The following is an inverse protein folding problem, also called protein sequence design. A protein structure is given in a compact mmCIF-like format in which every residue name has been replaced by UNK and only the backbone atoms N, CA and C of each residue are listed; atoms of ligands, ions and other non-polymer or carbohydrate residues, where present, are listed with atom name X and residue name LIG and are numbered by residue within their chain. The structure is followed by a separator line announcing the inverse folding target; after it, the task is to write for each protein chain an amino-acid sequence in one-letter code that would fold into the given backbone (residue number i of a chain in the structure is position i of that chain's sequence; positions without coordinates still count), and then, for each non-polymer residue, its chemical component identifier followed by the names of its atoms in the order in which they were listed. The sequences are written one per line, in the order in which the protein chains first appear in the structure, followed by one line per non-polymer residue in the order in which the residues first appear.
data_IF_248025922499
#
_entry.id   IF_248025922499
#
_cell.length_a   1.000
_cell.length_b   1.000
_cell.length_c   1.000
_cell.angle_alpha   90.00
_cell.angle_beta   90.00
_cell.angle_gamma   90.00
#
_symmetry.space_group_name_H-M   'P 1'
#
loop_
_entity.id
_entity.type
_entity.pdbx_description
1 polymer ?
#
# COMPACT_ATOMS: atom_id res chain seq x y z
N UNK A 1 -12.68 14.11 -19.49
CA UNK A 1 -13.33 12.66 -19.20
C UNK A 1 -12.50 11.75 -18.19
N UNK A 2 -13.01 11.19 -17.57
CA UNK A 2 -12.94 9.71 -17.01
C UNK A 2 -11.61 9.73 -16.03
N UNK A 3 -11.42 10.71 -14.67
CA UNK A 3 -10.87 9.67 -13.15
C UNK A 3 -10.57 8.51 -13.42
N UNK A 4 -9.75 7.59 -14.22
CA UNK A 4 -9.57 6.28 -13.94
C UNK A 4 -8.34 5.63 -12.69
N UNK A 5 -8.24 6.33 -11.55
CA UNK A 5 -7.37 5.70 -10.87
C UNK A 5 -8.20 4.59 -10.11
N UNK A 6 -9.13 3.42 -10.55
CA UNK A 6 -9.61 2.90 -9.20
C UNK A 6 -8.30 2.29 -8.44
N UNK A 7 -8.52 3.23 -7.13
CA UNK A 7 -7.98 2.78 -6.06
C UNK A 7 -9.17 1.85 -5.30
N UNK A 8 -8.70 0.69 -5.29
CA UNK A 8 -9.81 -0.21 -5.07
C UNK A 8 -9.76 -0.23 -3.12
N UNK A 9 -10.15 0.97 -2.47
CA UNK A 9 -10.42 0.86 -1.33
C UNK A 9 -11.12 -0.50 -0.38
N UNK A 10 -10.42 -1.22 -0.08
CA UNK A 10 -11.44 -2.67 0.56
C UNK A 10 -10.70 -2.48 2.00
N UNK A 11 -11.72 -2.45 2.82
CA UNK A 11 -11.73 -2.61 4.02
C UNK A 11 -12.10 -4.36 4.54
N UNK A 12 -11.17 -4.75 4.93
CA UNK A 12 -11.06 -6.11 5.31
C UNK A 12 -10.44 -6.36 6.55
N UNK A 13 -11.07 -7.43 7.63
CA UNK A 13 -10.50 -7.65 8.91
C UNK A 13 -9.34 -8.67 9.08
N UNK A 14 -7.95 -8.04 8.66
CA UNK A 14 -6.61 -8.99 8.81
C UNK A 14 -6.05 -8.80 10.15
N UNK A 15 -5.12 -9.54 10.51
CA UNK A 15 -4.30 -9.51 11.76
C UNK A 15 -3.12 -8.52 11.40
N UNK A 16 -3.20 -7.84 12.46
CA UNK A 16 -1.81 -6.07 12.71
C UNK A 16 -1.15 -6.74 14.11
N UNK A 17 -0.01 -6.59 13.04
CA UNK A 17 1.14 -6.99 13.61
C UNK A 17 1.24 -6.22 14.85
N UNK A 18 0.73 -5.08 14.75
CA UNK A 18 0.99 -3.97 15.90
C UNK A 18 -0.23 -4.15 17.35
N UNK A 19 -1.05 -4.18 17.06
CA UNK A 19 -1.93 -4.22 17.83
C UNK A 19 -2.49 -5.94 17.69
N UNK A 20 -1.60 -6.65 17.52
CA UNK A 20 -1.51 -8.09 17.60
C UNK A 20 -2.54 -8.77 18.13
N UNK A 21 -3.85 -8.14 16.99
CA UNK A 21 -5.57 -8.87 17.41
C UNK A 21 -5.46 -8.41 15.41
N UNK A 22 -6.89 -9.26 15.24
CA UNK A 22 -7.61 -9.32 14.16
C UNK A 22 -8.54 -7.75 14.36
N UNK A 23 -7.83 -6.47 13.18
CA UNK A 23 -8.56 -5.59 13.00
C UNK A 23 -8.56 -5.14 11.92
N UNK A 24 -9.62 -4.55 11.53
CA UNK A 24 -10.40 -3.61 10.42
C UNK A 24 -9.10 -3.01 9.84
N UNK A 25 -8.87 -3.42 8.46
CA UNK A 25 -7.52 -2.76 7.84
C UNK A 25 -8.28 -2.93 6.70
N UNK A 26 -7.67 -1.43 5.97
CA UNK A 26 -8.20 -0.96 4.71
C UNK A 26 -6.66 -1.26 3.65
N UNK A 27 -7.27 -2.10 2.77
CA UNK A 27 -6.47 -2.13 1.81
C UNK A 27 -6.39 -1.68 0.59
N UNK A 28 -5.48 -1.23 0.28
CA UNK A 28 -5.73 -0.36 -1.60
C UNK A 28 -4.26 -0.87 -2.33
N UNK A 29 -4.81 -1.07 -3.75
CA UNK A 29 -3.50 -1.57 -4.81
C UNK A 29 -3.47 0.00 -5.28
N UNK A 30 -2.41 0.15 -5.44
CA UNK A 30 -1.43 1.52 -6.04
C UNK A 30 -0.46 0.72 -6.60
N UNK A 31 -0.58 1.87 -8.21
CA UNK A 31 -0.09 1.40 -9.27
C UNK A 31 1.10 2.13 -9.14
N UNK A 32 2.62 2.21 -8.23
CA UNK A 32 3.31 3.13 -8.23
C UNK A 32 4.20 2.97 -9.65
N UNK A 33 4.47 3.65 -10.24
CA UNK A 33 4.93 4.20 -11.63
C UNK A 33 6.20 5.33 -11.15
N UNK A 34 7.16 4.24 -11.35
CA UNK A 34 8.81 4.90 -10.55
C UNK A 34 8.95 6.20 -11.87
N UNK A 35 8.55 7.44 -11.55
CA UNK A 35 8.83 8.42 -12.47
C UNK A 35 8.51 9.72 -11.84
N UNK A 36 9.51 10.61 -11.23
CA UNK A 36 9.88 11.93 -11.66
C UNK A 36 8.71 12.27 -10.39
N UNK A 37 9.51 12.77 -8.90
CA UNK A 37 8.54 13.50 -8.32
C UNK A 37 9.65 13.60 -6.70
N UNK A 38 9.77 14.65 -6.89
CA UNK A 38 11.20 14.79 -5.69
C UNK A 38 11.17 14.72 -4.16
N UNK A 39 11.47 12.92 -4.06
CA UNK A 39 11.39 12.24 -2.81
C UNK A 39 12.23 11.32 -3.10
N UNK A 40 13.85 11.26 -3.92
CA UNK A 40 14.97 10.31 -3.59
C UNK A 40 15.40 10.55 -1.96
N UNK A 41 14.51 9.77 -1.39
CA UNK A 41 15.27 9.49 -0.22
C UNK A 41 16.40 8.49 -0.09
N UNK A 42 18.15 8.79 0.08
CA UNK A 42 18.53 8.08 -0.01
C UNK A 42 18.61 6.77 0.70
N UNK A 43 18.29 5.28 0.09
CA UNK A 43 18.70 4.36 1.46
C UNK A 43 18.05 3.30 0.99
N UNK A 44 16.65 3.37 -0.14
CA UNK A 44 16.01 1.88 -0.38
C UNK A 44 16.05 1.72 -2.41
N UNK A 45 17.12 0.81 -2.26
CA UNK A 45 16.83 -0.06 -3.65
C UNK A 45 15.24 -0.15 -4.14
N UNK A 46 15.39 0.41 -5.04
CA UNK A 46 14.62 0.04 -7.01
C UNK A 46 13.31 0.01 -5.62
N UNK A 47 12.75 1.13 -5.93
CA UNK A 47 11.03 1.33 -6.86
C UNK A 47 10.94 0.95 -8.33
N UNK A 48 10.77 -0.49 -7.99
CA UNK A 48 10.43 -1.32 -9.14
C UNK A 48 9.11 -0.66 -9.58
N UNK A 49 8.57 -0.18 -10.88
CA UNK A 49 7.08 -0.06 -11.37
C UNK A 49 6.39 -1.26 -11.05
N UNK A 50 5.19 -0.95 -10.59
CA UNK A 50 4.23 -2.23 -10.31
C UNK A 50 3.35 -1.80 -9.07
N UNK A 51 2.45 -2.62 -8.86
CA UNK A 51 1.13 -2.70 -8.20
C UNK A 51 1.73 -3.02 -6.86
N UNK A 52 1.39 -2.55 -5.81
CA UNK A 52 1.45 -2.44 -4.26
C UNK A 52 0.37 -2.58 -4.09
N UNK A 53 0.50 -3.48 -2.47
CA UNK A 53 -0.54 -3.79 -1.56
C UNK A 53 -0.41 -3.11 -0.79
N UNK A 54 -0.79 -1.64 -0.28
CA UNK A 54 -1.13 -0.96 0.59
C UNK A 54 -1.95 -1.44 1.57
N UNK A 55 -1.47 -1.92 3.38
CA UNK A 55 -2.40 -2.20 4.16
C UNK A 55 -2.10 -0.95 5.08
N UNK A 56 -3.49 -0.82 5.47
CA UNK A 56 -3.71 0.36 6.49
C UNK A 56 -4.23 0.35 7.91
N UNK A 57 -4.45 0.26 8.70
CA UNK A 57 -4.91 -0.45 10.20
C UNK A 57 -5.63 0.93 11.01
N UNK A 58 -7.20 0.52 10.16
CA UNK A 58 -7.86 1.41 11.49
C UNK A 58 -8.28 1.82 12.77
N UNK A 59 -7.54 0.40 13.35
CA UNK A 59 -7.42 1.16 14.88
C UNK A 59 -5.94 1.72 15.41
N UNK A 60 -4.53 0.87 15.02
CA UNK A 60 -3.72 2.19 15.21
C UNK A 60 -2.82 2.87 13.75
N UNK A 61 -3.58 2.82 13.32
CA UNK A 61 -3.21 4.10 11.82
C UNK A 61 -1.78 3.90 11.13
N UNK A 62 -1.32 2.62 11.24
CA UNK A 62 -0.24 2.00 10.75
C UNK A 62 -0.26 1.52 9.51
N UNK A 63 0.13 1.76 8.62
CA UNK A 63 0.45 1.93 6.96
C UNK A 63 1.85 0.93 6.61
N UNK A 64 1.08 -0.09 5.46
CA UNK A 64 2.55 -1.06 5.35
C UNK A 64 2.02 -1.27 3.93
N UNK A 65 3.13 -1.18 3.01
CA UNK A 65 2.91 -0.97 1.94
C UNK A 65 3.76 -2.24 1.01
N UNK A 66 3.34 -3.65 0.32
CA UNK A 66 4.33 -4.57 0.03
C UNK A 66 3.86 -5.02 -1.29
N UNK A 67 5.01 -4.96 -1.82
CA UNK A 67 5.05 -5.20 -3.37
C UNK A 67 4.51 -6.23 -3.92
N UNK A 68 3.36 -5.95 -4.58
CA UNK A 68 2.43 -7.55 -5.03
C UNK A 68 3.79 -8.32 -6.46
N UNK A 69 4.47 -9.77 -5.90
CA UNK A 69 5.24 -9.92 -6.67
C UNK A 69 4.49 -11.21 -7.15
N UNK A 70 4.03 -11.28 -8.59
CA UNK A 70 3.44 -12.09 -9.50
C UNK A 70 4.65 -12.72 -9.75
N UNK A 71 4.94 -14.18 -8.92
CA UNK A 71 4.94 -15.58 -9.40
C UNK A 71 4.44 -15.96 -9.97
#
# INVERSE_FOLDING_TARGET
MADNATSTDTVRDEHCPTCESTTSQRVTIEIRTGGSGNAARRGTEKYSRGPYRVTECLRCTRSTASRIDNR
#
